data_IF_341535983810
#
_entry.id   IF_341535983810
#
_cell.length_a   1.000
_cell.length_b   1.000
_cell.length_c   1.000
_cell.angle_alpha   90.00
_cell.angle_beta   90.00
_cell.angle_gamma   90.00
#
_symmetry.space_group_name_H-M   'P 1'
#
loop_
_entity.id
_entity.type
_entity.pdbx_description
1 polymer ?
#
# COMPACT_ATOMS: atom_id res chain seq x y z
N UNK A 1 -14.76 -18.99 5.63
CA UNK A 1 -14.32 -17.54 4.84
C UNK A 1 -12.94 -17.63 4.13
N UNK A 2 -12.72 -16.62 3.31
CA UNK A 2 -11.14 -16.67 2.88
C UNK A 2 -10.94 -15.55 3.80
N UNK A 3 -9.61 -15.75 4.75
CA UNK A 3 -8.86 -14.51 5.40
C UNK A 3 -8.09 -14.12 4.16
N UNK A 4 -8.64 -12.92 3.86
CA UNK A 4 -7.42 -11.72 3.00
C UNK A 4 -6.08 -11.72 3.71
N UNK A 5 -5.14 -11.87 2.67
CA UNK A 5 -3.74 -11.82 3.14
C UNK A 5 -3.64 -10.49 3.77
N UNK A 6 -1.80 -10.50 4.68
CA UNK A 6 -2.00 -9.12 4.94
C UNK A 6 -1.84 -8.00 4.23
N UNK A 7 -1.25 -8.05 3.00
CA UNK A 7 -0.63 -7.04 1.92
C UNK A 7 -2.33 -6.94 1.37
N UNK A 8 -3.15 -7.38 1.46
CA UNK A 8 -4.71 -7.28 0.85
C UNK A 8 -5.57 -6.39 1.85
N UNK A 9 -5.19 -6.76 3.45
CA UNK A 9 -5.92 -6.36 4.06
C UNK A 9 -5.46 -4.65 4.39
N UNK A 10 -3.87 -4.42 4.04
CA UNK A 10 -3.25 -3.48 4.04
C UNK A 10 -3.92 -2.44 3.42
N UNK A 11 -4.15 -2.84 2.13
CA UNK A 11 -4.65 -2.45 0.76
C UNK A 11 -6.10 -1.72 0.85
N UNK A 12 -6.87 -2.85 1.70
CA UNK A 12 -8.32 -2.08 1.92
C UNK A 12 -8.26 -0.96 3.29
N UNK A 13 -7.45 -1.14 3.75
CA UNK A 13 -7.28 -0.66 5.04
C UNK A 13 -6.98 1.25 4.55
N UNK A 14 -6.43 1.17 3.69
CA UNK A 14 -5.52 2.39 2.71
C UNK A 14 -6.49 2.51 2.10
N UNK A 15 -7.19 2.08 1.59
CA UNK A 15 -8.17 2.60 0.04
C UNK A 15 -9.51 3.07 1.00
N UNK A 16 -10.10 2.46 2.54
CA UNK A 16 -11.11 2.78 3.85
C UNK A 16 -10.58 4.40 3.59
N UNK A 17 -9.67 4.42 4.42
CA UNK A 17 -9.00 5.59 4.46
C UNK A 17 -9.04 6.65 4.20
N UNK A 18 -8.30 6.55 2.55
CA UNK A 18 -8.88 7.52 1.07
C UNK A 18 -10.05 8.06 1.22
N UNK A 19 -11.38 7.41 1.33
CA UNK A 19 -12.33 7.50 0.86
C UNK A 19 -12.94 8.15 2.71
N UNK A 20 -12.77 7.83 3.48
CA UNK A 20 -13.26 8.45 4.95
C UNK A 20 -12.38 9.80 4.73
N UNK A 21 -11.39 10.17 5.16
CA UNK A 21 -10.62 11.42 6.00
C UNK A 21 -10.53 12.57 4.69
N UNK A 22 -10.47 12.33 3.45
CA UNK A 22 -10.29 13.73 2.40
C UNK A 22 -8.53 13.47 2.57
N UNK A 23 -7.73 12.54 2.98
CA UNK A 23 -6.58 12.63 2.86
C UNK A 23 -5.50 13.47 1.52
N UNK A 24 -4.93 14.24 1.65
CA UNK A 24 -4.59 15.05 0.87
C UNK A 24 -3.54 14.42 -0.16
N UNK A 25 -3.41 14.46 -1.71
CA UNK A 25 -2.47 13.58 -2.65
C UNK A 25 -0.89 13.62 -2.19
N UNK A 26 -0.74 14.69 -1.81
CA UNK A 26 0.29 15.48 -0.81
C UNK A 26 1.46 14.14 -0.11
N UNK A 27 0.06 13.65 1.11
CA UNK A 27 0.26 12.41 1.82
C UNK A 27 0.23 11.20 1.21
N UNK A 28 -0.88 11.01 0.59
CA UNK A 28 -1.19 9.28 0.36
C UNK A 28 -1.74 9.73 -0.64
N UNK A 29 -0.95 9.23 -1.68
CA UNK A 29 -2.23 8.88 -2.86
C UNK A 29 -1.97 7.23 -3.71
N UNK A 30 -2.70 6.83 -4.16
CA UNK A 30 -3.18 5.22 -4.85
C UNK A 30 -2.77 5.29 -6.33
N UNK A 31 -1.54 4.73 -6.27
CA UNK A 31 -0.92 4.94 -7.78
C UNK A 31 -1.51 3.65 -8.70
N UNK A 32 -2.39 3.10 -8.36
CA UNK A 32 -2.57 1.86 -9.07
C UNK A 32 -1.96 0.24 -8.60
N UNK A 33 -1.83 -0.51 -9.69
CA UNK A 33 -1.52 -1.93 -9.73
C UNK A 33 -0.78 -2.34 -10.85
N UNK A 34 0.69 -2.76 -10.46
CA UNK A 34 1.84 -3.17 -11.17
C UNK A 34 2.57 -4.29 -11.20
N UNK A 35 2.65 -4.71 -12.18
CA UNK A 35 3.84 -6.25 -11.50
C UNK A 35 4.97 -6.05 -10.33
N UNK A 36 5.04 -6.73 -9.33
CA UNK A 36 6.31 -6.88 -8.10
C UNK A 36 7.33 -7.49 -9.40
N UNK A 37 8.47 -6.95 -9.53
CA UNK A 37 9.50 -7.50 -10.53
C UNK A 37 10.69 -8.01 -9.70
N UNK A 38 11.23 -8.95 -10.29
CA UNK A 38 12.30 -9.54 -9.37
C UNK A 38 13.49 -7.81 -9.01
N UNK A 39 13.31 -6.67 -9.57
CA UNK A 39 14.53 -5.58 -8.89
C UNK A 39 13.71 -5.22 -7.80
N UNK A 40 12.90 -5.73 -7.05
CA UNK A 40 12.60 -5.63 -5.37
C UNK A 40 13.10 -6.64 -4.97
N UNK A 41 13.90 -7.31 -4.41
CA UNK A 41 14.52 -7.96 -3.54
C UNK A 41 14.09 -7.75 -1.75
N UNK A 42 13.49 -7.37 -1.46
CA UNK A 42 12.43 -7.52 -0.44
C UNK A 42 11.43 -8.69 -0.29
N UNK A 43 10.68 -8.69 -0.94
CA UNK A 43 9.59 -9.41 -0.68
C UNK A 43 9.81 -10.48 -2.08
N UNK A 44 11.06 -11.60 -2.32
CA UNK A 44 10.79 -12.47 -3.72
C UNK A 44 9.45 -13.24 -4.01
N UNK A 45 8.35 -13.77 -2.67
CA UNK A 45 7.21 -14.03 -2.83
C UNK A 45 6.33 -13.49 -3.27
N UNK A 46 6.40 -12.14 -3.47
CA UNK A 46 5.33 -11.49 -4.75
C UNK A 46 5.96 -11.43 -6.16
N UNK A 47 6.85 -11.40 -6.74
CA UNK A 47 7.31 -11.47 -7.88
C UNK A 47 7.12 -11.99 -8.96
N UNK A 48 6.19 -11.29 -9.81
CA UNK A 48 5.44 -11.75 -10.83
C UNK A 48 3.79 -11.68 -10.58
N UNK A 49 3.61 -11.28 -9.14
CA UNK A 49 2.53 -10.69 -8.99
C UNK A 49 1.91 -9.22 -9.02
N UNK A 50 1.00 -8.87 -9.36
CA UNK A 50 0.25 -7.19 -9.37
C UNK A 50 0.00 -6.99 -7.71
N UNK A 51 0.73 -6.23 -7.40
CA UNK A 51 1.01 -5.13 -6.47
C UNK A 51 0.40 -3.98 -6.38
N UNK A 52 -0.35 -3.16 -5.14
CA UNK A 52 -0.78 -2.12 -4.87
C UNK A 52 0.29 -1.35 -4.56
N UNK A 53 0.22 0.03 -5.27
CA UNK A 53 1.27 1.15 -5.18
C UNK A 53 0.88 2.36 -4.36
N UNK A 54 1.29 2.91 -3.54
CA UNK A 54 0.47 4.31 -2.89
C UNK A 54 2.43 5.43 -3.00
N UNK A 55 2.17 6.59 -3.07
CA UNK A 55 2.71 7.62 -2.95
C UNK A 55 2.52 8.47 -1.53
N UNK A 56 4.16 7.94 -0.79
CA UNK A 56 3.44 8.82 0.74
C UNK A 56 4.43 9.94 0.64
N UNK A 57 3.71 10.91 1.32
CA UNK A 57 4.87 12.27 1.64
C UNK A 57 5.11 12.66 -0.19
N UNK A 58 4.38 12.81 -1.11
CA UNK A 58 4.89 13.10 -2.15
C UNK A 58 6.33 12.69 -2.76
N UNK A 59 6.72 11.75 -1.91
CA UNK A 59 8.29 11.78 -2.55
C UNK A 59 8.40 10.11 -2.66
N UNK A 60 8.02 9.42 -1.99
CA UNK A 60 8.37 8.04 -1.95
C UNK A 60 7.08 7.06 -2.43
N UNK A 61 7.28 6.12 -3.64
CA UNK A 61 6.51 5.76 -4.42
C UNK A 61 6.92 4.36 -3.52
N UNK A 62 6.01 3.37 -3.07
CA UNK A 62 6.23 2.12 -2.28
C UNK A 62 4.77 0.92 -2.53
N UNK A 63 5.35 -0.15 -2.74
CA UNK A 63 4.23 -1.02 -2.69
C UNK A 63 3.59 -1.43 -1.68
N UNK A 64 2.14 -1.75 -1.38
CA UNK A 64 1.28 -2.28 -0.26
C UNK A 64 2.24 -2.84 0.69
N UNK A 65 2.78 -4.24 -0.05
CA UNK A 65 4.03 -5.25 0.86
C UNK A 65 4.67 -4.74 1.53
N UNK A 66 5.48 -3.51 1.26
CA UNK A 66 6.58 -2.63 1.76
C UNK A 66 5.71 -1.87 3.14
N UNK A 67 4.50 -1.43 2.95
CA UNK A 67 3.37 -0.88 4.23
C UNK A 67 3.77 -1.60 5.38
N UNK A 68 3.85 -1.24 6.75
CA UNK A 68 4.12 -2.20 7.93
C UNK A 68 3.10 -1.92 8.67
N UNK A 69 2.58 -0.88 8.59
CA UNK A 69 1.21 -0.65 9.28
C UNK A 69 0.62 0.97 9.02
N UNK A 70 -0.51 1.14 9.12
CA UNK A 70 -0.71 2.89 9.17
C UNK A 70 -1.58 2.76 10.65
N UNK A 71 -1.18 3.64 11.48
CA UNK A 71 -1.47 4.20 12.81
C UNK A 71 -1.65 5.41 12.86
N UNK A 72 -2.36 5.76 13.86
CA UNK A 72 -3.07 6.86 13.73
C UNK A 72 -2.38 7.39 15.05
N UNK A 73 -2.07 8.82 14.79
CA UNK A 73 -1.25 9.83 15.76
C UNK A 73 -2.26 10.67 16.82
N UNK A 74 -1.72 9.66 18.20
CA UNK A 74 -2.83 10.51 19.31
C UNK A 74 -2.04 11.65 19.48
N UNK A 75 -3.04 12.66 19.46
CA UNK A 75 -3.03 14.14 20.21
C UNK A 75 -2.62 14.39 21.58
#
# INVERSE_FOLDING_TARGET
MKVPSKVELQHMQLQAMLKEHCIPESELLYCGEREYTTQYVAHPEYHGQLMHWYMIGGEHEVPVCDIESVDAVDD
#
